data_IF_531970320029
#
_entry.id   IF_531970320029
#
_cell.length_a   1.000
_cell.length_b   1.000
_cell.length_c   1.000
_cell.angle_alpha   90.00
_cell.angle_beta   90.00
_cell.angle_gamma   90.00
#
_symmetry.space_group_name_H-M   'P 1'
#
loop_
_entity.id
_entity.type
_entity.pdbx_description
1 polymer ?
#
# COMPACT_ATOMS: atom_id res chain seq x y z
N UNK A 1 9.10 -8.08 5.64
CA UNK A 1 9.12 -9.32 5.39
C UNK A 1 7.43 -9.85 4.68
N UNK A 2 6.43 -9.06 5.85
CA UNK A 2 5.36 -10.00 5.35
C UNK A 2 5.01 -8.62 4.54
N UNK A 3 5.09 -7.33 4.12
CA UNK A 3 4.22 -6.67 3.11
C UNK A 3 4.94 -7.44 1.61
N UNK A 4 6.31 -7.39 1.37
CA UNK A 4 6.26 -8.21 0.36
C UNK A 4 5.72 -9.63 -0.32
N UNK A 5 5.31 -10.27 0.89
CA UNK A 5 4.31 -11.50 0.63
C UNK A 5 2.58 -11.36 0.27
N UNK A 6 2.62 -9.94 0.91
CA UNK A 6 1.19 -9.76 0.78
C UNK A 6 1.09 -8.52 -1.17
N UNK A 7 2.17 -8.22 -1.16
CA UNK A 7 1.93 -7.89 -2.37
C UNK A 7 1.74 -8.67 -3.54
N UNK A 8 3.35 -10.02 -3.39
CA UNK A 8 3.33 -11.38 -4.14
C UNK A 8 1.70 -12.46 -4.03
N UNK A 9 0.87 -12.36 -3.03
CA UNK A 9 0.01 -12.78 -2.95
C UNK A 9 -1.19 -11.79 -3.55
N UNK A 10 -1.25 -10.86 -3.50
CA UNK A 10 -2.30 -10.11 -4.31
C UNK A 10 -1.70 -10.02 -5.84
N UNK A 11 -0.81 -10.33 -6.23
CA UNK A 11 -0.19 -10.23 -7.89
C UNK A 11 -0.93 -11.69 -8.01
N UNK A 12 -0.50 -12.44 -7.61
CA UNK A 12 -0.91 -13.66 -7.44
C UNK A 12 -2.79 -14.33 -8.05
N UNK A 13 -3.49 -13.70 -6.91
CA UNK A 13 -4.96 -13.47 -6.91
C UNK A 13 -5.27 -12.84 -8.02
N UNK A 14 -4.34 -11.42 -8.59
CA UNK A 14 -5.08 -10.24 -9.22
C UNK A 14 -4.76 -11.48 -10.76
N UNK A 15 -3.69 -12.02 -11.39
CA UNK A 15 -3.40 -12.73 -12.71
C UNK A 15 -4.42 -13.91 -12.22
N UNK A 16 -4.52 -14.70 -11.26
CA UNK A 16 -5.19 -15.77 -11.10
C UNK A 16 -6.93 -15.75 -11.63
N UNK A 17 -7.53 -14.61 -10.79
CA UNK A 17 -8.74 -13.69 -11.25
C UNK A 17 -8.94 -13.68 -12.86
N UNK A 18 -7.96 -13.06 -13.45
CA UNK A 18 -7.98 -12.51 -15.10
C UNK A 18 -8.24 -13.91 -15.52
N UNK A 19 -7.19 -15.11 -15.76
CA UNK A 19 -6.98 -16.43 -15.97
C UNK A 19 -8.22 -17.40 -15.66
N UNK A 20 -8.97 -16.97 -14.43
CA UNK A 20 -10.23 -17.93 -14.11
C UNK A 20 -11.62 -17.14 -14.78
N UNK A 21 -11.47 -15.64 -15.13
CA UNK A 21 -12.43 -15.29 -15.84
C UNK A 21 -13.26 -15.77 -17.32
N UNK A 22 -13.91 -16.87 -17.19
CA UNK A 22 -14.71 -17.47 -18.79
C UNK A 22 -15.67 -16.36 -19.42
N UNK A 23 -15.77 -14.87 -19.31
CA UNK A 23 -16.49 -14.04 -20.10
C UNK A 23 -15.37 -13.37 -20.73
N UNK A 24 -14.24 -13.14 -20.65
CA UNK A 24 -13.16 -12.80 -21.92
C UNK A 24 -12.98 -11.17 -21.73
N UNK A 25 -14.17 -10.69 -20.59
CA UNK A 25 -14.35 -8.75 -20.43
C UNK A 25 -13.55 -8.79 -19.07
N UNK A 26 -13.07 -9.76 -18.37
CA UNK A 26 -12.07 -9.57 -16.86
C UNK A 26 -11.37 -7.94 -17.48
N UNK A 27 -10.83 -8.38 -18.43
CA UNK A 27 -9.76 -6.87 -18.54
C UNK A 27 -10.41 -5.77 -18.39
N UNK A 28 -11.70 -5.21 -19.10
CA UNK A 28 -12.38 -3.91 -18.76
C UNK A 28 -13.14 -3.85 -17.38
N UNK A 29 -13.41 -4.92 -16.89
CA UNK A 29 -14.49 -5.31 -16.00
C UNK A 29 -13.75 -4.60 -14.93
N UNK A 30 -14.19 -3.40 -13.87
CA UNK A 30 -13.44 -3.22 -12.78
C UNK A 30 -13.16 -4.00 -11.15
N UNK A 31 -12.27 -4.07 -11.03
CA UNK A 31 -11.80 -5.48 -9.88
C UNK A 31 -12.76 -5.35 -8.45
N UNK A 32 -13.85 -4.84 -8.37
CA UNK A 32 -14.78 -4.56 -7.73
C UNK A 32 -16.27 -5.71 -7.99
N UNK A 33 -16.05 -5.70 -9.44
CA UNK A 33 -17.21 -6.54 -9.89
C UNK A 33 -16.19 -7.93 -9.99
N UNK A 34 -15.17 -8.61 -9.41
CA UNK A 34 -14.98 -9.47 -9.32
C UNK A 34 -15.62 -10.23 -8.27
N UNK A 35 -15.99 -9.71 -7.07
CA UNK A 35 -16.68 -10.13 -6.02
C UNK A 35 -18.18 -10.22 -6.30
N UNK A 36 -19.01 -9.68 -7.28
CA UNK A 36 -20.33 -10.09 -7.67
C UNK A 36 -20.14 -10.79 -8.59
N UNK A 37 -19.51 -11.61 -9.48
CA UNK A 37 -19.50 -12.45 -10.28
C UNK A 37 -18.92 -13.75 -10.27
N UNK A 38 -19.25 -14.98 -10.04
CA UNK A 38 -18.74 -16.18 -10.28
C UNK A 38 -17.04 -16.37 -10.59
N UNK A 39 -15.79 -16.74 -9.94
CA UNK A 39 -15.63 -17.21 -8.26
C UNK A 39 -15.83 -15.79 -7.71
N UNK A 40 -16.82 -15.25 -6.96
CA UNK A 40 -16.61 -14.09 -6.23
C UNK A 40 -15.73 -13.96 -4.86
N UNK A 41 -15.13 -15.26 -4.57
CA UNK A 41 -14.28 -15.52 -3.93
C UNK A 41 -12.59 -14.55 -3.89
N UNK A 42 -12.81 -14.77 -5.37
CA UNK A 42 -11.24 -14.02 -5.74
C UNK A 42 -11.28 -12.05 -5.38
N UNK A 43 -12.58 -11.95 -5.89
CA UNK A 43 -12.64 -10.49 -5.43
C UNK A 43 -12.59 -10.45 -3.98
N UNK A 44 -12.74 -10.80 -3.19
CA UNK A 44 -12.75 -10.59 -2.02
C UNK A 44 -11.28 -10.99 -0.94
N UNK A 45 -10.95 -11.90 -1.78
CA UNK A 45 -9.36 -12.38 -1.39
C UNK A 45 -8.88 -11.19 -2.13
N UNK A 46 -8.55 -10.21 -3.52
CA UNK A 46 -8.25 -9.39 -3.55
C UNK A 46 -8.10 -8.26 -2.74
N UNK A 47 -9.49 -7.99 -1.91
CA UNK A 47 -9.63 -7.03 -0.69
C UNK A 47 -9.26 -6.78 0.11
N UNK A 48 -8.94 -8.30 1.03
CA UNK A 48 -8.77 -8.45 2.20
C UNK A 48 -7.12 -8.04 1.97
N UNK A 49 -6.44 -8.78 1.21
CA UNK A 49 -4.67 -8.20 0.66
C UNK A 49 -4.67 -6.49 0.56
N UNK A 50 -5.40 -6.15 0.21
CA UNK A 50 -5.39 -4.81 0.05
C UNK A 50 -5.17 -4.21 1.67
N UNK A 51 -6.85 -4.38 2.19
CA UNK A 51 -6.45 -3.90 3.68
C UNK A 51 -5.30 -4.49 4.40
N UNK A 52 -4.90 -5.74 4.39
CA UNK A 52 -3.67 -6.19 5.06
C UNK A 52 -2.86 -5.71 4.87
N UNK A 53 -2.41 -4.91 3.44
CA UNK A 53 -1.23 -4.36 3.27
C UNK A 53 -1.47 -3.05 3.83
N UNK A 54 -2.22 -2.17 3.54
CA UNK A 54 -2.74 -0.78 4.53
C UNK A 54 -2.28 -1.25 6.02
N UNK A 55 -3.40 -1.85 6.86
CA UNK A 55 -2.91 -2.29 7.92
C UNK A 55 -1.41 -2.82 8.45
N UNK A 56 -0.74 -3.06 7.89
CA UNK A 56 0.75 -3.45 8.03
C UNK A 56 1.83 -2.18 7.99
N UNK A 57 1.44 -1.58 6.69
CA UNK A 57 1.72 -0.13 6.49
C UNK A 57 1.83 0.61 7.97
N UNK A 58 0.65 0.95 8.25
CA UNK A 58 -0.05 1.93 9.46
C UNK A 58 0.80 0.40 10.65
N UNK A 59 1.01 -0.45 10.79
CA UNK A 59 1.82 -1.10 11.54
C UNK A 59 3.39 -0.46 11.98
N UNK A 60 3.88 -0.79 10.48
CA UNK A 60 4.80 -0.40 10.23
C UNK A 60 5.46 1.23 10.84
N UNK A 61 4.46 2.26 10.17
CA UNK A 61 4.88 4.07 10.93
C UNK A 61 4.55 3.95 12.45
N UNK A 62 3.82 3.02 13.21
CA UNK A 62 3.14 3.28 14.39
C UNK A 62 4.63 2.95 15.06
N UNK A 63 5.09 2.00 14.60
CA UNK A 63 6.62 1.26 15.03
C UNK A 63 7.46 2.39 15.04
N UNK A 64 7.85 2.96 14.26
CA UNK A 64 8.56 3.57 13.54
C UNK A 64 8.34 5.49 14.55
N UNK A 65 7.04 5.51 15.26
CA UNK A 65 6.56 6.63 16.26
C UNK A 65 6.14 7.77 14.96
N UNK A 66 5.54 7.51 13.85
CA UNK A 66 4.90 8.28 12.84
C UNK A 66 3.47 8.11 12.84
N UNK A 67 2.99 8.30 14.08
CA UNK A 67 1.65 8.46 14.36
C UNK A 67 0.54 9.03 13.30
N UNK A 68 1.06 10.33 12.63
CA UNK A 68 0.45 10.95 11.91
C UNK A 68 -0.36 9.99 10.38
N UNK A 69 1.24 9.24 9.97
CA UNK A 69 1.10 8.25 8.65
C UNK A 69 0.59 7.15 9.31
N UNK A 70 0.75 6.51 10.33
CA UNK A 70 -0.06 5.41 10.68
C UNK A 70 -1.09 5.80 10.52
N UNK A 71 -2.04 6.63 11.21
CA UNK A 71 -3.42 7.57 11.44
C UNK A 71 -4.54 7.35 9.97
N UNK A 72 -3.49 7.88 8.88
CA UNK A 72 -3.40 7.83 7.32
C UNK A 72 -3.96 6.08 6.53
N UNK A 73 -2.59 6.04 7.56
CA UNK A 73 -3.00 3.90 6.56
C UNK A 73 -3.98 4.02 7.31
N UNK A 74 -4.33 3.86 8.52
CA UNK A 74 -5.54 2.78 9.26
C UNK A 74 -6.62 3.81 8.51
N UNK A 75 -6.96 5.03 7.27
CA UNK A 75 -7.62 5.51 7.20
C UNK A 75 -8.35 4.85 5.97
N UNK A 76 -7.02 4.59 5.34
CA UNK A 76 -6.61 4.08 3.69
C UNK A 76 -7.60 2.25 4.02
N UNK A 77 -6.53 1.51 5.45
CA UNK A 77 -7.46 0.32 5.06
C UNK A 77 -8.61 0.43 5.95
N UNK A 78 -9.39 1.39 6.14
CA UNK A 78 -10.71 1.65 6.63
C UNK A 78 -11.82 1.75 5.54
N UNK A 79 -11.21 2.86 4.54
CA UNK A 79 -12.08 2.91 3.97
C UNK A 79 -11.93 1.73 2.17
N UNK A 80 -11.10 1.00 2.21
CA UNK A 80 -11.34 -0.32 1.50
C UNK A 80 -12.11 -1.15 2.29
N UNK A 81 -12.19 -0.94 3.42
CA UNK A 81 -12.73 -2.58 3.88
C UNK A 81 -14.45 -2.07 4.07
N UNK A 82 -14.82 -0.88 4.16
CA UNK A 82 -16.01 0.03 3.88
C UNK A 82 -16.28 -0.48 2.51
N UNK A 83 -15.91 -0.04 1.28
CA UNK A 83 -15.33 -0.39 -0.31
C UNK A 83 -15.79 -2.36 -0.68
N UNK A 84 -14.72 -2.96 0.25
CA UNK A 84 -15.01 -4.75 0.78
C UNK A 84 -16.31 -5.38 1.22
N UNK A 85 -16.75 -4.01 1.74
CA UNK A 85 -17.89 -5.09 2.28
C UNK A 85 -19.17 -4.06 2.01
N UNK A 86 -19.69 -3.67 1.03
CA UNK A 86 -20.49 -2.52 0.47
C UNK A 86 -20.67 -3.07 -1.25
N UNK A 87 -21.82 -3.33 -2.03
CA UNK A 87 -22.27 -3.31 -2.90
C UNK A 87 -21.42 -2.39 -4.10
N UNK A 88 -20.98 -2.97 -5.77
CA UNK A 88 -20.00 -2.53 -6.66
C UNK A 88 -20.62 -0.79 -6.71
N UNK A 89 -21.68 -1.14 -6.54
CA UNK A 89 -22.97 -0.08 -7.19
C UNK A 89 -23.38 1.37 -6.37
N UNK A 90 -23.38 0.68 -4.84
CA UNK A 90 -23.38 1.27 -4.01
C UNK A 90 -23.13 2.79 -3.67
N UNK A 91 -23.49 3.81 -3.45
CA UNK A 91 -23.16 4.79 -3.15
C UNK A 91 -21.94 5.09 -2.16
N UNK A 92 -22.15 4.68 -0.71
CA UNK A 92 -20.94 4.10 -0.26
C UNK A 92 -19.54 3.56 -0.42
N UNK A 93 -19.80 2.64 -1.34
CA UNK A 93 -18.62 1.68 -2.13
C UNK A 93 -18.07 2.94 -2.89
N UNK A 94 -18.48 3.55 -3.65
CA UNK A 94 -18.15 4.42 -4.41
C UNK A 94 -17.30 5.76 -3.84
N UNK A 95 -17.71 6.06 -2.23
CA UNK A 95 -17.15 6.78 -1.67
C UNK A 95 -15.57 5.99 -0.62
N UNK A 96 -15.60 5.21 -0.10
CA UNK A 96 -15.01 4.12 -0.16
C UNK A 96 -13.83 4.13 -0.49
N UNK A 97 -14.30 3.71 -1.80
CA UNK A 97 -13.06 3.47 -2.69
C UNK A 97 -12.24 5.08 -3.47
N UNK A 98 -12.87 6.14 -3.39
CA UNK A 98 -12.24 7.71 -3.32
C UNK A 98 -11.79 7.56 -2.45
N UNK A 99 -12.20 7.90 -1.31
CA UNK A 99 -11.65 8.05 0.11
C UNK A 99 -10.14 7.45 0.14
N UNK A 100 -10.23 5.80 -0.16
CA UNK A 100 -9.20 5.50 -0.06
C UNK A 100 -7.58 6.09 -0.64
N UNK A 101 -8.29 6.42 -2.14
CA UNK A 101 -7.31 6.41 -3.75
C UNK A 101 -6.92 8.00 -3.08
N UNK A 102 -8.18 9.01 -3.39
CA UNK A 102 -7.14 10.10 -2.78
C UNK A 102 -6.29 10.63 -1.73
N UNK A 103 -6.67 10.09 -0.22
CA UNK A 103 -5.93 9.74 0.73
C UNK A 103 -4.64 9.30 0.70
N UNK A 104 -4.30 7.65 -0.46
CA UNK A 104 -3.33 7.78 -0.75
C UNK A 104 -2.71 8.69 -2.10
N UNK A 105 -2.89 8.88 -2.85
CA UNK A 105 -2.35 10.25 -3.92
C UNK A 105 -1.70 11.50 -2.67
N UNK A 106 -2.48 11.95 -2.16
CA UNK A 106 -2.34 13.04 -1.38
C UNK A 106 -1.02 12.70 -0.21
N UNK A 107 -1.27 11.45 0.81
CA UNK A 107 -0.11 11.17 1.28
C UNK A 107 1.17 11.01 0.69
N UNK A 108 1.19 10.74 -0.62
CA UNK A 108 2.24 10.01 -0.89
C UNK A 108 2.59 11.25 -1.80
N UNK A 109 2.28 12.07 -2.07
CA UNK A 109 2.18 13.60 -2.71
C UNK A 109 3.04 13.96 -1.57
N UNK A 110 2.85 14.25 -0.37
CA UNK A 110 2.93 14.84 0.62
C UNK A 110 4.37 14.28 1.40
N UNK A 111 4.74 12.80 1.21
CA UNK A 111 5.71 12.50 1.65
C UNK A 111 7.20 12.84 0.91
N UNK A 112 6.24 12.38 -0.76
CA UNK A 112 7.60 12.65 -1.55
C UNK A 112 8.27 14.21 -1.65
N UNK A 113 7.34 15.09 -1.26
CA UNK A 113 7.55 16.53 -1.42
C UNK A 113 8.49 16.81 0.12
N UNK A 114 8.13 16.43 1.43
CA UNK A 114 9.01 16.26 2.46
C UNK A 114 9.80 15.84 2.38
N UNK A 115 10.58 14.97 1.34
CA UNK A 115 11.83 13.90 1.75
C UNK A 115 12.51 14.47 -0.01
N UNK A 116 12.03 15.95 -0.59
CA UNK A 116 12.62 16.26 -1.13
C UNK A 116 12.92 15.55 -2.79
N UNK A 117 12.20 14.57 -2.74
CA UNK A 117 12.18 13.64 -4.06
C UNK A 117 11.29 14.10 -5.40
N UNK A 118 12.12 15.03 -5.83
CA UNK A 118 11.58 15.53 -7.13
C UNK A 118 10.75 14.36 -8.43
N UNK A 119 12.36 13.73 -8.77
CA UNK A 119 11.83 12.67 -9.54
C UNK A 119 10.75 11.66 -9.60
N UNK A 120 10.74 11.20 -7.79
CA UNK A 120 9.28 10.50 -7.98
C UNK A 120 8.13 10.97 -7.98
N UNK A 121 8.57 12.56 -7.31
CA UNK A 121 6.78 12.88 -7.27
C UNK A 121 6.34 13.21 -8.49
N UNK A 122 7.42 13.95 -9.92
CA UNK A 122 6.77 13.73 -11.25
C UNK A 122 6.21 12.73 -12.13
N UNK A 123 6.77 11.84 -11.27
CA UNK A 123 6.38 10.21 -11.77
C UNK A 123 5.08 9.88 -10.97
N UNK A 124 4.90 10.41 -10.22
CA UNK A 124 3.90 10.38 -8.83
C UNK A 124 2.09 11.19 -8.91
N UNK A 125 2.83 12.46 -9.83
CA UNK A 125 1.44 12.90 -10.58
C UNK A 125 1.41 12.69 -11.80
N UNK A 126 2.48 12.30 -12.67
CA UNK A 126 2.14 12.32 -14.05
C UNK A 126 1.10 10.44 -14.38
N UNK A 127 1.59 9.86 -13.48
CA UNK A 127 1.13 8.39 -13.34
C UNK A 127 -0.22 8.40 -13.97
N UNK A 128 -0.57 8.56 -12.50
CA UNK A 128 -2.20 8.68 -12.26
C UNK A 128 -2.86 9.60 -13.63
N UNK A 129 -2.61 10.56 -13.95
CA UNK A 129 -3.16 11.43 -15.31
C UNK A 129 -2.75 10.86 -16.56
N UNK A 130 -1.62 10.30 -16.27
CA UNK A 130 -1.80 9.37 -18.10
C UNK A 130 -2.73 8.12 -17.86
N UNK A 131 -2.64 7.51 -16.88
CA UNK A 131 -3.27 6.00 -16.36
C UNK A 131 -5.06 7.04 -16.61
N UNK A 132 -5.31 8.49 -16.44
CA UNK A 132 -6.31 8.70 -16.41
C UNK A 132 -7.17 9.31 -18.04
N UNK A 133 -6.04 9.46 -18.94
CA UNK A 133 -6.01 9.89 -20.45
C UNK A 133 -6.17 8.37 -20.78
N UNK A 134 -5.72 7.23 -20.40
CA UNK A 134 -5.61 5.85 -21.02
C UNK A 134 -7.19 5.41 -20.47
N UNK A 135 -7.80 5.59 -19.81
CA UNK A 135 -9.12 5.46 -19.26
C UNK A 135 -10.10 5.31 -20.21
N UNK A 136 -9.94 7.05 -20.89
CA UNK A 136 -10.77 7.24 -21.54
C UNK A 136 -11.18 6.29 -23.54
N UNK A 137 -9.97 5.24 -23.15
CA UNK A 137 -9.55 4.48 -24.42
C UNK A 137 -9.85 3.19 -24.04
N UNK A 138 -9.55 2.81 -22.87
CA UNK A 138 -9.68 1.72 -22.15
C UNK A 138 -10.84 1.09 -21.47
N UNK A 139 -11.66 2.09 -20.68
CA UNK A 139 -12.77 2.05 -19.75
C UNK A 139 -12.24 2.18 -18.53
N UNK A 140 -12.99 2.37 -17.29
CA UNK A 140 -12.89 2.55 -16.05
C UNK A 140 -12.19 1.60 -15.52
N UNK A 141 -12.59 0.51 -15.83
CA UNK A 141 -11.99 -1.04 -15.15
C UNK A 141 -10.03 -1.17 -15.40
N UNK A 142 -10.10 -0.30 -16.61
CA UNK A 142 -8.67 -0.42 -16.60
C UNK A 142 -7.86 0.48 -15.83
N UNK A 143 -8.29 1.25 -16.04
CA UNK A 143 -7.51 2.41 -14.93
C UNK A 143 -7.71 1.99 -13.63
N UNK A 144 -8.72 2.14 -13.01
CA UNK A 144 -9.22 1.78 -11.78
C UNK A 144 -8.15 0.44 -11.13
N UNK A 145 -7.79 -0.58 -12.24
CA UNK A 145 -6.76 -1.66 -12.06
C UNK A 145 -5.39 -1.34 -12.02
N UNK A 146 -5.21 -0.67 -12.97
CA UNK A 146 -3.66 0.42 -13.10
C UNK A 146 -3.46 1.21 -11.90
N UNK A 147 -4.18 1.93 -11.62
CA UNK A 147 -4.13 2.59 -10.03
C UNK A 147 -4.12 1.97 -9.30
N UNK A 148 -4.56 0.58 -8.74
CA UNK A 148 -4.51 -0.76 -7.87
C UNK A 148 -2.97 -0.75 -8.02
N UNK A 149 -2.13 -1.44 -8.94
CA UNK A 149 -0.76 -2.06 -9.17
C UNK A 149 -0.17 -0.63 -9.02
N UNK A 150 -0.58 0.44 -9.32
CA UNK A 150 0.46 1.73 -9.19
C UNK A 150 0.48 1.89 -7.94
N UNK A 151 -0.60 1.98 -7.05
CA UNK A 151 -0.02 2.24 -5.91
C UNK A 151 0.44 1.37 -4.67
N UNK A 152 0.08 -0.23 -4.88
CA UNK A 152 0.53 -1.22 -4.78
C UNK A 152 2.38 -1.06 -4.66
N UNK A 153 2.39 -0.92 -5.88
CA UNK A 153 3.97 -0.47 -6.07
C UNK A 153 4.79 0.33 -5.42
N UNK A 154 4.27 1.61 -4.83
CA UNK A 154 4.40 2.40 -4.13
C UNK A 154 4.44 2.19 -2.85
N UNK A 155 3.63 1.61 -2.43
CA UNK A 155 3.68 1.14 -1.25
C UNK A 155 4.35 0.14 -0.63
N UNK A 156 4.64 -0.75 -1.67
CA UNK A 156 6.00 -2.12 -1.80
C UNK A 156 7.34 -1.53 -1.45
N UNK A 157 7.51 -0.17 -2.20
CA UNK A 157 8.89 0.57 -1.94
C UNK A 157 8.45 1.46 -0.35
N UNK A 158 7.91 1.84 -0.10
CA UNK A 158 7.81 2.64 1.09
C UNK A 158 7.94 1.68 2.16
N UNK A 159 7.50 0.50 2.27
CA UNK A 159 7.27 -0.41 2.74
C UNK A 159 8.69 -0.92 3.24
N UNK A 160 9.67 -1.13 2.27
CA UNK A 160 10.72 -1.37 2.00
C UNK A 160 11.61 -0.39 2.43
N UNK A 161 11.89 0.65 2.52
CA UNK A 161 12.11 1.83 2.81
C UNK A 161 12.24 1.68 4.48
N UNK A 162 10.67 1.55 4.78
CA UNK A 162 10.35 1.78 6.41
C UNK A 162 11.42 0.78 7.62
N UNK A 163 11.32 -0.40 6.24
CA UNK A 163 12.30 -1.90 7.05
C UNK A 163 13.64 -1.79 7.23
N UNK A 164 14.26 -0.72 6.07
CA UNK A 164 15.57 -0.33 5.84
C UNK A 164 16.00 0.99 7.01
N UNK A 165 15.25 1.63 7.76
CA UNK A 165 15.19 2.61 8.29
C UNK A 165 15.21 2.39 9.83
N UNK A 166 14.15 0.90 9.72
CA UNK A 166 13.93 0.00 11.35
C UNK A 166 15.15 -0.66 11.03
N UNK A 167 15.90 -1.27 10.16
CA UNK A 167 17.27 -2.14 10.50
C UNK A 167 18.44 -1.20 10.87
N UNK A 168 18.62 -0.04 10.44
CA UNK A 168 19.77 1.31 10.30
C UNK A 168 19.53 1.50 11.73
N UNK A 169 18.10 1.81 12.58
CA UNK A 169 17.77 2.18 13.85
C UNK A 169 18.36 1.53 15.23
N UNK A 170 17.76 -0.17 14.60
CA UNK A 170 17.90 -0.59 15.93
C UNK A 170 20.03 -1.45 15.91
N UNK A 171 20.01 -0.93 14.42
CA UNK A 171 22.05 -0.80 14.40
C UNK A 171 22.60 0.27 15.42
N UNK A 172 22.11 1.29 14.92
CA UNK A 172 22.68 2.66 15.92
C UNK A 172 22.39 2.27 17.70
N UNK A 173 21.32 1.69 17.91
CA UNK A 173 21.17 1.43 19.25
C UNK A 173 22.00 0.38 19.80
N UNK A 174 22.31 -0.61 18.86
CA UNK A 174 23.63 -1.95 19.12
C UNK A 174 24.51 -1.18 19.61
N UNK A 175 25.25 -0.39 18.77
CA UNK A 175 26.66 0.25 18.65
C UNK A 175 26.45 1.01 19.96
N UNK A 176 25.53 2.31 20.11
CA UNK A 176 25.42 2.68 21.35
C UNK A 176 24.87 2.30 22.67
N UNK A 177 24.92 0.99 22.67
CA UNK A 177 24.27 -0.10 24.36
C UNK A 177 26.00 -0.95 23.88
N UNK A 178 26.45 -1.10 23.30
CA UNK A 178 27.85 -1.58 23.08
C UNK A 178 29.14 -0.69 23.78
N UNK A 179 28.88 0.68 23.15
CA UNK A 179 30.19 1.62 23.46
C UNK A 179 30.23 1.67 24.87
N UNK A 180 28.64 1.85 25.40
CA UNK A 180 28.37 2.10 27.26
C UNK A 180 29.23 1.08 27.69
N UNK A 181 28.30 -0.29 27.23
CA UNK A 181 29.18 -1.32 27.95
C UNK A 181 30.28 -1.08 27.67
N UNK A 182 31.36 -0.89 26.57
CA UNK A 182 33.10 -0.75 26.54
C UNK A 182 33.21 0.66 27.77
N UNK A 183 32.68 1.31 28.10
CA UNK A 183 33.06 2.79 28.57
C UNK A 183 32.95 2.06 30.13
N UNK A 184 32.07 1.39 30.27
CA UNK A 184 31.48 0.97 32.28
C UNK A 184 32.75 -0.25 32.57
N UNK A 185 33.35 -1.19 31.53
CA UNK A 185 34.20 -1.91 31.38
C UNK A 185 35.68 -1.27 31.87
N UNK A 186 35.88 -0.58 31.29
CA UNK A 186 37.16 0.31 31.07
C UNK A 186 37.45 0.99 32.25
N UNK A 187 36.39 1.80 32.81
CA UNK A 187 36.01 2.61 34.40
C UNK A 187 36.50 1.35 35.29
N UNK A 188 35.61 0.06 35.68
CA UNK A 188 35.92 -1.17 36.18
C UNK A 188 37.24 -1.09 36.65
N UNK A 189 37.92 -1.56 35.73
CA UNK A 189 39.67 -1.59 35.38
C UNK A 189 39.98 -1.25 36.00
N UNK A 190 40.12 0.49 36.02
CA UNK A 190 41.06 1.37 36.45
C UNK A 190 40.86 1.78 38.12
N UNK A 191 39.58 0.97 38.38
CA UNK A 191 39.76 0.87 39.76
C UNK A 191 40.71 -0.31 40.25
#
# INVERSE_FOLDING_TARGET
MLAHGLVIAFLLAFVGGHLADQRGDAYTRPMSLFRDVEPAWIGYVMFGLLIALGMETARSAARLRYWSQAGVNVLIATALAVTALTPSFDSLHVLGANVAMITLLVNTTWLLFQHEQWFWLVIHITTPATLAMGALANGYGVWQKGMILYFLATTAILNHCFAQCMAQSRREERERAAAARRRMRRKAIAK
#
